data_IF_151803925854
#
_entry.id   IF_151803925854
#
_cell.length_a   1.000
_cell.length_b   1.000
_cell.length_c   1.000
_cell.angle_alpha   90.00
_cell.angle_beta   90.00
_cell.angle_gamma   90.00
#
_symmetry.space_group_name_H-M   'P 1'
#
loop_
_entity.id
_entity.type
_entity.pdbx_description
1 polymer ?
#
# COMPACT_ATOMS: atom_id res chain seq x y z
N UNK A 1 -31.23 -22.82 5.45
CA UNK A 1 -30.47 -23.69 6.80
C UNK A 1 -29.60 -24.63 6.03
N UNK A 2 -28.64 -24.38 6.53
CA UNK A 2 -27.84 -25.23 5.94
C UNK A 2 -27.54 -26.00 7.90
N UNK A 3 -27.25 -27.52 7.93
CA UNK A 3 -27.52 -27.99 8.98
C UNK A 3 -26.12 -28.53 9.23
N UNK A 4 -24.88 -28.57 10.63
CA UNK A 4 -23.87 -28.62 10.42
C UNK A 4 -23.57 -29.69 12.14
N UNK A 5 -23.31 -31.03 11.57
CA UNK A 5 -22.78 -31.68 12.62
C UNK A 5 -21.38 -31.30 13.79
N UNK A 6 -21.63 -31.25 14.73
CA UNK A 6 -20.27 -31.16 15.76
C UNK A 6 -20.73 -31.70 16.73
N UNK A 7 -19.86 -32.70 17.14
CA UNK A 7 -19.47 -33.55 18.49
C UNK A 7 -21.14 -34.59 18.54
N UNK A 8 -21.68 -34.96 17.11
CA UNK A 8 -22.71 -35.59 17.15
C UNK A 8 -23.73 -34.90 17.50
N UNK A 9 -23.79 -33.43 17.39
CA UNK A 9 -25.29 -33.16 18.14
C UNK A 9 -25.37 -31.86 16.48
N UNK A 10 -26.75 -32.39 15.55
CA UNK A 10 -27.08 -31.25 14.41
C UNK A 10 -27.31 -30.20 14.53
N UNK A 11 -26.63 -29.10 14.20
CA UNK A 11 -26.88 -27.43 14.07
C UNK A 11 -27.36 -26.99 12.78
N UNK A 12 -28.38 -25.84 13.44
CA UNK A 12 -28.98 -25.41 12.24
C UNK A 12 -28.52 -24.18 12.15
N UNK A 13 -27.39 -23.81 11.19
CA UNK A 13 -26.76 -22.94 10.72
C UNK A 13 -27.36 -21.51 9.93
N UNK A 14 -27.48 -20.32 10.53
CA UNK A 14 -28.50 -19.01 9.58
C UNK A 14 -26.67 -18.14 9.38
N UNK A 15 -26.66 -18.44 8.03
CA UNK A 15 -25.57 -17.19 7.56
C UNK A 15 -25.88 -15.95 7.53
N UNK A 16 -25.75 -15.00 8.03
CA UNK A 16 -26.21 -13.70 7.69
C UNK A 16 -25.01 -12.82 7.09
N UNK A 17 -25.49 -12.21 5.60
CA UNK A 17 -24.50 -11.97 4.94
C UNK A 17 -24.41 -10.32 5.73
N UNK A 18 -23.20 -9.96 5.33
CA UNK A 18 -22.85 -8.49 5.93
C UNK A 18 -23.66 -7.56 4.75
N UNK A 19 -24.63 -6.56 5.32
CA UNK A 19 -25.41 -5.97 4.08
C UNK A 19 -25.20 -4.06 4.45
N UNK A 20 -24.59 -2.95 3.41
CA UNK A 20 -24.35 -2.19 4.12
C UNK A 20 -26.35 -1.48 4.12
N UNK A 21 -27.48 -1.64 4.03
CA UNK A 21 -28.55 -1.44 4.13
C UNK A 21 -29.04 -1.55 5.69
N UNK A 22 -28.24 -1.54 6.58
CA UNK A 22 -28.49 -1.75 7.94
C UNK A 22 -29.06 -0.08 8.69
N UNK A 23 -29.30 -0.02 9.46
CA UNK A 23 -30.62 -0.93 10.35
C UNK A 23 -31.58 -1.17 9.24
N UNK A 24 -32.76 -2.51 9.65
CA UNK A 24 -34.07 -2.49 9.46
C UNK A 24 -34.79 -2.67 10.55
N UNK A 25 -35.82 -2.55 9.97
CA UNK A 25 -37.16 -2.60 11.14
C UNK A 25 -38.58 -2.73 10.29
N UNK A 26 -39.29 -2.91 11.09
CA UNK A 26 -40.81 -3.33 10.97
C UNK A 26 -41.34 -2.28 10.37
N UNK A 27 -41.86 -2.26 9.22
CA UNK A 27 -43.45 -0.89 8.64
C UNK A 27 -44.46 -1.16 9.96
N UNK A 28 -44.79 -2.71 10.12
CA UNK A 28 -45.74 -2.96 10.77
C UNK A 28 -45.61 -4.20 11.74
N UNK A 29 -45.98 -3.98 13.15
CA UNK A 29 -45.80 -5.24 13.82
C UNK A 29 -46.17 -6.10 13.69
N UNK A 30 -45.28 -7.12 14.35
CA UNK A 30 -45.00 -8.60 13.94
C UNK A 30 -45.18 -9.26 15.54
N UNK A 31 -46.03 -10.13 16.00
CA UNK A 31 -46.32 -10.77 17.15
C UNK A 31 -45.76 -9.95 17.87
N UNK A 32 -44.34 -10.63 18.86
CA UNK A 32 -43.84 -9.59 19.51
C UNK A 32 -42.94 -8.82 19.21
N UNK A 33 -42.92 -7.96 17.82
CA UNK A 33 -41.53 -7.42 17.45
C UNK A 33 -42.46 -6.42 17.34
N UNK A 34 -42.22 -5.22 18.01
CA UNK A 34 -42.71 -3.81 17.32
C UNK A 34 -41.91 -3.18 16.19
N UNK A 35 -43.17 -2.93 15.28
CA UNK A 35 -42.70 -1.44 14.47
C UNK A 35 -41.80 -0.47 14.85
N UNK A 36 -41.16 -0.21 13.20
CA UNK A 36 -40.21 0.76 14.00
C UNK A 36 -38.91 0.84 14.60
N UNK A 37 -38.96 -0.47 15.08
CA UNK A 37 -37.82 -0.65 16.49
C UNK A 37 -37.10 -1.16 15.87
N UNK A 38 -35.69 -0.58 16.08
CA UNK A 38 -34.63 -1.61 15.75
C UNK A 38 -33.83 -2.60 16.63
N UNK A 39 -33.35 -4.23 16.38
CA UNK A 39 -32.99 -4.78 17.08
C UNK A 39 -31.74 -4.89 17.08
N UNK A 40 -30.86 -5.28 17.78
CA UNK A 40 -29.06 -5.43 18.13
C UNK A 40 -29.00 -6.38 18.82
N UNK A 41 -27.63 -7.11 18.23
CA UNK A 41 -26.83 -8.34 19.49
C UNK A 41 -26.12 -7.44 19.80
N UNK A 42 -25.83 -7.70 21.17
CA UNK A 42 -24.35 -6.69 21.44
C UNK A 42 -23.99 -8.10 22.25
N UNK A 43 -22.58 -8.58 21.92
CA UNK A 43 -21.85 -9.84 22.26
C UNK A 43 -23.00 -10.61 22.62
N UNK A 44 -23.64 -11.71 23.56
CA UNK A 44 -24.49 -12.22 24.18
C UNK A 44 -25.75 -12.20 24.17
N UNK A 45 -25.70 -10.66 24.41
CA UNK A 45 -27.20 -10.12 24.49
C UNK A 45 -28.09 -9.30 23.32
N UNK A 46 -29.36 -9.61 23.43
CA UNK A 46 -29.90 -9.51 21.83
C UNK A 46 -31.04 -8.02 22.81
N UNK A 47 -31.18 -7.18 21.73
CA UNK A 47 -32.22 -6.21 22.11
C UNK A 47 -33.38 -6.66 22.69
N UNK A 48 -34.21 -6.41 23.99
CA UNK A 48 -35.42 -6.76 24.41
C UNK A 48 -36.59 -6.98 23.33
N UNK A 49 -37.35 -7.86 23.61
CA UNK A 49 -38.73 -7.78 22.15
C UNK A 49 -39.85 -6.24 22.20
N UNK A 50 -39.54 -6.09 23.45
CA UNK A 50 -40.56 -4.76 23.32
C UNK A 50 -39.56 -2.83 23.79
N UNK A 51 -38.38 -3.34 23.19
CA UNK A 51 -37.68 -2.13 23.15
C UNK A 51 -36.91 -2.05 22.10
N UNK A 52 -36.08 -0.82 21.35
CA UNK A 52 -35.31 -0.83 20.30
C UNK A 52 -33.79 -0.89 20.99
N UNK A 53 -32.85 -0.73 20.33
CA UNK A 53 -31.50 -0.56 20.81
C UNK A 53 -31.28 0.78 21.19
N UNK A 54 -30.31 1.05 21.84
CA UNK A 54 -29.76 1.75 22.67
C UNK A 54 -29.73 3.14 21.42
N UNK A 55 -29.46 4.55 21.61
CA UNK A 55 -29.98 5.34 21.00
C UNK A 55 -28.61 5.74 19.79
N UNK A 56 -27.49 5.17 20.83
CA UNK A 56 -25.55 5.34 20.40
C UNK A 56 -25.85 3.92 19.27
N UNK A 57 -26.06 3.42 19.60
CA UNK A 57 -26.06 2.11 18.65
C UNK A 57 -26.94 1.92 17.57
N UNK A 58 -27.92 3.04 17.69
CA UNK A 58 -28.87 3.07 16.69
C UNK A 58 -28.45 4.00 15.30
N UNK A 59 -27.44 5.08 16.45
CA UNK A 59 -26.96 6.64 15.95
C UNK A 59 -25.55 5.64 14.69
N UNK A 60 -25.27 5.15 15.19
CA UNK A 60 -24.13 4.46 14.95
C UNK A 60 -24.64 3.58 13.54
N UNK A 61 -25.21 2.71 13.54
CA UNK A 61 -25.75 2.10 12.34
C UNK A 61 -26.57 2.95 11.05
N UNK A 62 -27.05 3.99 11.41
CA UNK A 62 -27.56 5.22 10.42
C UNK A 62 -26.71 5.75 9.97
N UNK A 63 -25.37 6.42 11.04
CA UNK A 63 -24.21 6.69 10.15
C UNK A 63 -23.28 5.40 9.36
N UNK A 64 -23.47 4.49 9.72
CA UNK A 64 -22.75 3.79 9.11
C UNK A 64 -23.44 3.36 7.49
N UNK A 65 -24.59 3.37 7.39
CA UNK A 65 -25.59 3.03 6.35
C UNK A 65 -25.72 4.72 5.46
N UNK A 66 -25.34 5.99 5.94
CA UNK A 66 -25.19 6.88 5.02
C UNK A 66 -23.51 7.14 4.40
N UNK A 67 -23.04 6.38 5.07
CA UNK A 67 -21.44 6.46 4.58
C UNK A 67 -20.46 7.28 5.55
N UNK A 68 -21.12 7.99 6.39
CA UNK A 68 -20.66 8.72 7.25
C UNK A 68 -19.73 8.50 8.65
N UNK A 69 -19.71 7.09 8.13
CA UNK A 69 -18.53 6.44 9.35
C UNK A 69 -17.41 6.19 8.24
N UNK A 70 -15.92 6.84 8.74
CA UNK A 70 -14.42 6.08 8.24
C UNK A 70 -14.84 4.77 8.85
N UNK A 71 -14.27 3.66 7.50
CA UNK A 71 -13.45 2.80 8.23
C UNK A 71 -12.69 2.90 8.83
N UNK A 72 -11.54 1.86 9.74
CA UNK A 72 -10.30 2.82 9.99
C UNK A 72 -8.87 2.53 9.54
N UNK A 73 -9.72 1.74 8.26
CA UNK A 73 -8.52 1.57 6.62
C UNK A 73 -8.47 3.24 6.27
N UNK A 74 -9.31 4.07 6.46
CA UNK A 74 -9.89 5.27 5.93
C UNK A 74 -9.40 6.53 6.35
N UNK A 75 -9.44 6.04 8.26
CA UNK A 75 -8.62 6.88 9.07
C UNK A 75 -7.21 6.80 8.64
N UNK A 76 -6.69 5.59 8.96
CA UNK A 76 -5.20 5.14 8.52
C UNK A 76 -4.95 6.40 7.24
N UNK A 77 -5.39 6.19 6.21
CA UNK A 77 -5.06 7.03 5.26
C UNK A 77 -4.59 8.66 5.67
N UNK A 78 -5.81 9.08 6.38
CA UNK A 78 -5.58 10.01 6.99
C UNK A 78 -4.44 10.68 8.14
N UNK A 79 -4.67 9.64 8.79
CA UNK A 79 -3.24 9.52 9.87
C UNK A 79 -1.84 9.68 9.29
N UNK A 80 -1.91 8.96 8.44
CA UNK A 80 -0.79 9.24 7.88
C UNK A 80 -0.44 10.28 6.82
N UNK A 81 -1.09 11.07 6.86
CA UNK A 81 -1.04 12.48 6.15
C UNK A 81 0.10 13.70 6.97
N UNK A 82 -0.18 12.95 8.25
CA UNK A 82 -0.06 13.57 9.84
C UNK A 82 1.34 13.07 10.16
N UNK A 83 2.27 12.60 9.93
CA UNK A 83 3.31 12.44 10.36
C UNK A 83 3.98 12.24 11.99
N UNK A 84 3.72 13.65 12.12
CA UNK A 84 4.51 14.39 13.13
C UNK A 84 3.26 14.17 14.46
N UNK A 85 2.49 13.05 14.07
CA UNK A 85 1.60 12.55 15.19
C UNK A 85 1.58 11.10 15.93
N UNK A 86 2.83 10.85 14.74
CA UNK A 86 3.28 9.22 15.02
C UNK A 86 4.32 9.22 15.83
N UNK A 87 4.09 8.84 16.88
CA UNK A 87 5.57 8.30 17.92
C UNK A 87 5.74 6.95 17.71
N UNK A 88 7.35 6.30 18.64
CA UNK A 88 8.00 5.99 19.02
C UNK A 88 7.28 4.94 19.96
N UNK A 89 7.23 3.46 19.72
CA UNK A 89 7.08 2.60 20.79
C UNK A 89 7.84 2.74 21.71
N UNK A 90 7.01 1.84 22.85
CA UNK A 90 7.78 1.97 24.61
C UNK A 90 9.19 1.28 24.39
N UNK A 91 9.07 0.39 23.67
CA UNK A 91 10.38 -0.74 23.20
C UNK A 91 11.34 -0.15 22.68
N UNK A 92 11.07 1.16 22.00
CA UNK A 92 12.45 1.79 21.57
C UNK A 92 12.66 1.21 20.12
N UNK A 93 12.34 0.16 19.66
CA UNK A 93 12.40 -0.36 17.90
C UNK A 93 11.17 -0.17 16.87
N UNK A 94 11.66 0.10 15.87
CA UNK A 94 10.85 0.70 14.78
C UNK A 94 9.55 0.70 14.85
N UNK A 95 8.51 0.06 15.96
CA UNK A 95 7.21 0.26 16.28
C UNK A 95 6.57 1.63 16.35
N UNK A 96 5.98 2.33 15.98
CA UNK A 96 5.01 3.68 16.06
C UNK A 96 3.49 3.48 16.31
N UNK A 97 2.92 4.68 16.88
CA UNK A 97 1.64 4.69 17.32
C UNK A 97 1.25 5.65 16.99
N UNK A 98 0.05 6.20 16.41
CA UNK A 98 -0.99 7.49 16.33
C UNK A 98 -1.33 8.31 17.61
N UNK A 99 -0.55 9.85 18.15
CA UNK A 99 -0.71 10.21 19.67
C UNK A 99 -1.78 10.06 19.77
N UNK A 100 -3.24 10.46 19.01
CA UNK A 100 -4.37 10.55 19.41
C UNK A 100 -5.20 9.32 19.77
N UNK A 101 -5.01 9.14 18.42
CA UNK A 101 -5.97 7.21 18.47
C UNK A 101 -4.61 5.80 18.67
N UNK A 102 -4.37 5.97 20.23
CA UNK A 102 -2.95 5.08 19.74
C UNK A 102 -3.35 3.23 19.69
N UNK A 103 -4.84 3.13 19.28
CA UNK A 103 -5.07 1.92 18.78
C UNK A 103 -4.90 1.40 17.63
N UNK A 104 -4.23 2.80 16.51
CA UNK A 104 -3.35 2.27 15.43
C UNK A 104 -1.91 2.81 15.15
N UNK A 105 -1.44 1.56 15.34
CA UNK A 105 0.05 1.11 15.44
C UNK A 105 0.86 0.90 14.23
N UNK A 106 1.84 0.83 13.97
CA UNK A 106 2.97 0.64 12.81
C UNK A 106 3.42 -0.61 13.21
N UNK A 107 3.98 -2.04 12.96
CA UNK A 107 4.63 -2.63 12.91
C UNK A 107 6.16 -2.71 12.45
N UNK A 108 6.96 -3.33 12.81
CA UNK A 108 8.03 -3.20 11.31
C UNK A 108 9.07 -4.83 12.15
N UNK A 109 9.04 -5.91 11.03
CA UNK A 109 9.63 -7.38 11.39
C UNK A 109 10.74 -7.28 10.37
N UNK A 110 12.25 -7.68 10.68
CA UNK A 110 12.38 -8.07 9.29
C UNK A 110 12.76 -9.40 8.79
N UNK A 111 12.66 -9.17 7.54
CA UNK A 111 12.18 -10.68 7.11
C UNK A 111 13.65 -11.04 6.38
N UNK A 112 14.19 -12.35 7.70
CA UNK A 112 15.66 -12.64 7.08
C UNK A 112 15.57 -13.94 6.11
N UNK A 113 13.99 -14.17 5.79
CA UNK A 113 13.90 -15.88 4.71
C UNK A 113 14.30 -15.19 3.62
N UNK A 114 14.22 -13.80 3.24
CA UNK A 114 14.51 -13.44 1.72
C UNK A 114 15.80 -12.90 1.43
N UNK A 115 16.70 -13.49 0.95
CA UNK A 115 18.10 -12.79 0.37
C UNK A 115 17.62 -11.60 -0.26
N UNK A 116 18.71 -10.96 0.12
CA UNK A 116 18.73 -9.44 -0.40
C UNK A 116 18.08 -9.49 -2.06
N UNK A 117 17.62 -8.21 -2.19
CA UNK A 117 17.56 -7.99 -3.76
C UNK A 117 18.80 -7.49 -4.10
N UNK A 118 19.24 -7.70 -5.01
CA UNK A 118 20.25 -6.66 -5.85
C UNK A 118 20.46 -5.07 -5.98
N UNK A 119 20.79 -4.49 -4.84
CA UNK A 119 20.56 -3.21 -4.69
C UNK A 119 21.11 -2.14 -5.91
N UNK A 120 21.77 -2.92 -7.14
CA UNK A 120 22.11 -1.75 -8.13
C UNK A 120 20.66 -1.72 -8.83
N UNK A 121 19.03 -2.53 -8.78
CA UNK A 121 18.28 -1.89 -8.98
C UNK A 121 17.92 -0.70 -8.67
N UNK A 122 18.46 -0.52 -7.51
CA UNK A 122 17.87 0.75 -6.45
C UNK A 122 18.75 1.61 -6.63
N UNK A 123 19.99 1.65 -7.62
CA UNK A 123 21.08 2.67 -7.76
C UNK A 123 21.99 2.71 -6.25
N UNK A 124 21.45 1.92 -5.01
CA UNK A 124 22.48 1.82 -3.43
C UNK A 124 23.71 2.04 -4.32
N UNK A 125 24.50 2.44 -3.02
CA UNK A 125 26.15 2.69 -2.98
C UNK A 125 26.48 1.81 -2.20
N UNK A 126 25.93 1.60 -1.25
CA UNK A 126 25.87 1.27 0.23
C UNK A 126 25.35 -0.24 0.64
N UNK A 127 25.45 -1.17 1.29
CA UNK A 127 24.91 -2.51 1.58
C UNK A 127 23.50 -3.21 0.68
N UNK A 128 23.41 -4.23 0.94
CA UNK A 128 22.49 -5.15 0.01
C UNK A 128 21.31 -4.95 1.01
N UNK A 129 19.93 -4.79 0.19
CA UNK A 129 18.95 -3.84 0.34
C UNK A 129 18.10 -5.65 1.58
N UNK A 130 17.69 -4.61 3.14
CA UNK A 130 16.88 -6.15 3.36
C UNK A 130 15.38 -5.83 3.56
N UNK A 131 14.90 -7.24 3.15
CA UNK A 131 13.27 -6.96 3.14
C UNK A 131 13.02 -6.95 4.85
N UNK A 132 11.60 -6.39 4.90
CA UNK A 132 11.08 -6.05 5.91
C UNK A 132 9.55 -5.71 5.66
N UNK A 133 8.37 -6.88 6.94
CA UNK A 133 7.13 -6.75 6.85
C UNK A 133 6.91 -5.39 7.58
N UNK A 134 5.82 -4.70 7.23
CA UNK A 134 5.60 -3.22 8.02
C UNK A 134 3.83 -3.30 7.94
N UNK A 135 3.33 -3.40 9.61
CA UNK A 135 1.70 -4.07 9.45
C UNK A 135 1.55 -3.06 9.90
N UNK A 136 0.22 -2.64 9.68
CA UNK A 136 -0.95 -1.15 10.33
C UNK A 136 -1.59 -2.86 11.11
N UNK A 137 -2.29 -2.04 12.17
CA UNK A 137 -2.92 -2.78 13.05
C UNK A 137 -4.10 -1.41 14.09
N UNK A 138 -5.19 -1.93 13.28
CA UNK A 138 -6.21 -1.13 14.48
C UNK A 138 -7.09 -1.83 15.71
N UNK A 139 -6.32 -1.91 16.63
CA UNK A 139 -6.27 -2.79 18.15
C UNK A 139 -5.75 -3.94 17.63
N UNK A 140 -6.09 -4.84 17.54
CA UNK A 140 -5.22 -6.12 17.49
C UNK A 140 -5.97 -6.68 15.98
N UNK A 141 -6.37 -5.66 14.79
CA UNK A 141 -7.08 -6.31 13.78
C UNK A 141 -5.89 -5.72 12.82
N UNK A 142 -5.23 -6.56 11.96
CA UNK A 142 -4.26 -6.33 11.19
C UNK A 142 -5.33 -6.02 9.74
N UNK A 143 -4.88 -4.52 9.57
CA UNK A 143 -5.52 -3.53 8.34
C UNK A 143 -4.82 -3.88 7.39
N UNK A 144 -3.26 -3.75 6.96
CA UNK A 144 -2.54 -3.82 5.85
C UNK A 144 -1.65 -4.19 6.08
N UNK A 145 -0.57 -5.08 5.12
CA UNK A 145 0.41 -5.53 5.35
C UNK A 145 1.22 -5.09 3.74
N UNK A 146 2.86 -4.68 4.23
CA UNK A 146 3.29 -4.06 3.08
C UNK A 146 4.72 -4.94 3.84
N UNK A 147 5.17 -5.59 1.85
CA UNK A 147 6.83 -6.06 2.20
C UNK A 147 7.63 -4.35 1.74
N UNK A 148 8.52 -4.29 2.58
CA UNK A 148 8.90 -3.28 2.99
C UNK A 148 10.46 -3.59 2.40
N UNK A 149 11.38 -2.14 2.09
CA UNK A 149 13.17 -2.72 2.16
C UNK A 149 13.52 -1.36 2.66
N UNK A 150 14.13 -1.91 3.39
CA UNK A 150 15.74 -1.06 4.19
C UNK A 150 17.33 -1.09 3.50
N UNK A 151 17.14 0.16 3.03
CA UNK A 151 18.11 0.65 1.98
C UNK A 151 19.52 1.03 2.07
N UNK A 152 20.48 1.50 1.73
CA UNK A 152 21.13 1.85 2.30
C UNK A 152 21.84 1.85 3.54
N UNK A 153 22.03 0.74 4.21
CA UNK A 153 22.16 0.34 5.41
C UNK A 153 21.79 0.75 6.13
N UNK A 154 20.00 0.70 6.15
CA UNK A 154 18.74 0.84 6.97
C UNK A 154 19.45 2.68 6.85
N UNK A 155 19.50 3.57 6.41
CA UNK A 155 19.01 4.95 6.42
C UNK A 155 17.86 5.59 5.49
N UNK A 156 17.49 4.60 4.59
CA UNK A 156 16.23 4.88 4.14
C UNK A 156 15.33 3.96 3.93
N UNK A 157 14.00 4.05 4.47
CA UNK A 157 13.33 3.00 4.85
C UNK A 157 12.19 3.00 3.74
N UNK A 158 11.22 2.40 2.75
CA UNK A 158 10.19 2.54 2.39
C UNK A 158 9.39 1.16 1.74
N UNK A 159 8.28 1.45 1.57
CA UNK A 159 7.60 -0.27 0.86
C UNK A 159 7.69 -0.54 -0.21
N UNK A 160 7.98 -1.58 -0.57
CA UNK A 160 8.51 -2.55 -2.10
C UNK A 160 7.62 -1.29 -3.03
N UNK A 161 8.38 -1.04 -4.46
CA UNK A 161 7.79 -0.47 -5.48
C UNK A 161 6.80 -1.22 -6.32
N UNK A 162 5.63 -1.05 -6.73
CA UNK A 162 5.26 -1.76 -7.56
C UNK A 162 5.92 -2.43 -9.08
N UNK A 163 5.47 -3.15 -9.50
CA UNK A 163 6.45 -3.88 -10.90
C UNK A 163 5.33 -4.02 -11.85
N UNK A 164 6.10 -3.26 -13.15
CA UNK A 164 5.04 -3.55 -14.10
C UNK A 164 6.30 -3.90 -15.31
N UNK A 165 5.86 -3.90 -16.58
CA UNK A 165 6.44 -4.18 -17.80
C UNK A 165 5.72 -3.94 -18.71
N UNK A 166 7.07 -3.31 -20.07
CA UNK A 166 6.16 -3.45 -21.39
C UNK A 166 6.60 -4.24 -22.20
N UNK A 167 6.01 -4.77 -23.09
CA UNK A 167 5.88 -5.80 -24.04
C UNK A 167 5.74 -4.92 -25.66
N UNK A 168 7.03 -5.51 -26.48
CA UNK A 168 6.96 -4.74 -28.11
C UNK A 168 6.58 -6.03 -28.90
N UNK A 169 5.25 -5.71 -29.65
CA UNK A 169 4.69 -7.15 -30.82
C UNK A 169 3.19 -7.81 -29.31
N UNK A 170 3.89 -9.58 -30.10
CA UNK A 170 3.06 -10.58 -29.32
C UNK A 170 3.80 -11.32 -28.33
N UNK A 171 5.00 -10.61 -27.66
CA UNK A 171 5.42 -11.21 -26.75
C UNK A 171 5.08 -12.02 -25.51
N UNK A 172 4.90 -12.64 -24.87
CA UNK A 172 4.18 -13.16 -23.59
C UNK A 172 5.38 -12.70 -22.46
N UNK A 173 6.53 -12.14 -22.74
CA UNK A 173 7.46 -11.54 -21.77
C UNK A 173 7.42 -10.27 -21.57
N UNK A 174 7.38 -9.32 -20.26
CA UNK A 174 8.02 -8.00 -20.58
C UNK A 174 9.61 -8.07 -21.45
N UNK A 175 9.88 -6.98 -22.73
CA UNK A 175 10.71 -6.49 -22.98
C UNK A 175 11.77 -5.56 -22.26
N UNK A 176 10.70 -4.31 -21.39
CA UNK A 176 11.55 -3.56 -20.14
C UNK A 176 10.77 -4.12 -19.01
N UNK A 177 11.37 -4.30 -17.53
CA UNK A 177 10.48 -4.77 -16.97
C UNK A 177 10.56 -2.90 -16.05
N UNK A 178 10.14 -2.74 -14.97
CA UNK A 178 10.30 -1.08 -14.19
C UNK A 178 9.44 -1.22 -13.02
N UNK A 179 9.99 -0.66 -12.17
CA UNK A 179 9.50 0.22 -10.61
C UNK A 179 8.96 0.54 -10.31
N UNK A 180 7.86 1.19 -9.50
CA UNK A 180 7.05 2.67 -9.78
C UNK A 180 6.15 2.68 -8.45
N UNK A 181 5.48 3.95 -8.68
CA UNK A 181 4.64 4.18 -7.49
C UNK A 181 3.68 5.04 -8.44
N UNK A 182 1.93 5.42 -7.84
CA UNK A 182 1.17 5.97 -8.31
C UNK A 182 0.51 7.39 -6.93
N UNK A 183 0.66 8.06 -7.47
CA UNK A 183 1.00 8.97 -6.25
C UNK A 183 -0.43 9.19 -5.48
N UNK A 184 -1.62 8.75 -5.88
CA UNK A 184 -2.50 8.63 -5.53
C UNK A 184 -3.15 7.26 -4.59
N UNK A 185 -2.06 6.39 -4.62
CA UNK A 185 -2.06 5.06 -3.84
C UNK A 185 -1.76 5.11 -2.39
N UNK A 186 -2.03 4.26 -1.68
CA UNK A 186 -1.88 4.00 -0.68
C UNK A 186 -0.24 3.97 -0.48
N UNK A 187 0.53 3.01 -1.28
CA UNK A 187 1.69 2.66 -1.22
C UNK A 187 2.97 3.84 -1.27
N UNK A 188 1.84 4.52 -2.19
CA UNK A 188 3.01 6.07 -2.12
C UNK A 188 2.80 6.98 -1.37
N UNK A 189 1.64 7.37 -0.56
CA UNK A 189 1.41 8.17 0.60
C UNK A 189 1.86 7.34 1.59
N UNK A 190 2.49 5.95 1.81
CA UNK A 190 3.26 5.49 2.93
C UNK A 190 4.79 5.57 3.11
N UNK A 191 5.16 5.53 1.64
CA UNK A 191 6.38 6.14 1.02
C UNK A 191 6.24 7.33 1.69
N UNK A 192 5.85 8.56 1.10
CA UNK A 192 6.05 9.65 1.83
C UNK A 192 5.91 9.88 3.46
N UNK A 193 5.35 9.56 3.69
CA UNK A 193 5.19 9.12 5.88
C UNK A 193 6.35 8.92 6.25
N UNK A 194 6.71 7.32 5.87
CA UNK A 194 8.29 7.17 6.08
C UNK A 194 9.70 8.25 6.38
N UNK A 195 9.57 9.34 4.91
CA UNK A 195 10.51 10.06 4.52
C UNK A 195 10.07 11.05 5.08
N UNK A 196 8.66 11.88 5.65
CA UNK A 196 8.85 13.13 6.47
C UNK A 196 9.18 13.12 7.74
N UNK A 197 9.59 12.20 8.58
CA UNK A 197 10.15 12.27 9.70
C UNK A 197 11.69 12.65 9.37
N UNK A 198 12.24 12.07 8.33
CA UNK A 198 13.36 11.45 8.47
C UNK A 198 14.59 12.92 7.47
N UNK A 199 15.11 13.55 8.64
CA UNK A 199 16.55 14.66 8.29
C UNK A 199 17.29 14.85 8.09
N UNK A 200 17.94 13.49 8.00
CA UNK A 200 19.36 13.32 7.93
C UNK A 200 20.00 13.58 6.16
N UNK A 201 20.76 13.64 6.15
CA UNK A 201 21.40 14.02 4.75
C UNK A 201 21.79 13.04 3.91
N UNK A 202 22.14 11.85 4.77
CA UNK A 202 22.54 10.55 4.08
C UNK A 202 20.96 9.65 3.96
N UNK A 203 19.90 9.89 4.92
CA UNK A 203 18.85 8.97 4.21
C UNK A 203 18.17 9.98 2.61
N UNK A 204 18.42 11.60 2.76
CA UNK A 204 17.99 11.68 1.06
C UNK A 204 18.60 12.05 0.56
N UNK A 205 19.76 11.49 0.63
CA UNK A 205 20.50 10.58 -0.28
C UNK A 205 20.38 9.40 -1.03
N UNK A 206 20.12 8.30 -0.11
CA UNK A 206 19.63 7.10 -0.33
C UNK A 206 18.35 6.81 -0.92
N UNK A 207 17.72 7.83 -0.73
CA UNK A 207 16.19 8.00 -1.13
C UNK A 207 16.17 8.58 -2.36
N UNK A 208 17.22 10.25 -3.05
CA UNK A 208 17.27 10.13 -4.17
C UNK A 208 17.77 9.32 -5.20
N UNK A 209 18.85 8.41 -4.64
CA UNK A 209 19.11 7.32 -5.80
C UNK A 209 17.93 6.31 -5.69
N UNK A 210 16.81 6.24 -4.76
CA UNK A 210 16.30 5.22 -5.34
C UNK A 210 14.97 6.06 -6.24
N UNK A 211 14.76 6.90 -5.81
CA UNK A 211 14.02 7.86 -6.54
C UNK A 211 14.34 8.08 -8.28
N UNK A 212 15.33 7.54 -8.57
CA UNK A 212 16.26 8.03 -10.10
C UNK A 212 16.28 6.72 -10.07
N UNK A 213 15.56 5.58 -9.93
CA UNK A 213 15.78 4.47 -10.13
C UNK A 213 14.20 3.40 -10.11
N UNK A 214 13.13 4.28 -10.27
CA UNK A 214 11.68 3.60 -10.48
C UNK A 214 10.92 5.12 -11.35
N UNK A 215 9.45 4.89 -11.63
CA UNK A 215 8.65 5.70 -12.30
C UNK A 215 7.88 6.17 -11.28
N UNK A 216 7.48 7.50 -10.84
CA UNK A 216 6.58 7.97 -10.58
C UNK A 216 5.45 8.52 -11.28
N UNK A 217 3.96 7.62 -11.08
CA UNK A 217 2.86 8.30 -12.08
C UNK A 217 1.45 8.85 -10.94
N UNK A 218 1.06 10.06 -11.66
CA UNK A 218 -0.18 10.78 -10.83
C UNK A 218 -1.23 9.45 -10.63
N UNK A 219 -1.46 9.01 -10.97
CA UNK A 219 -2.35 7.94 -10.83
C UNK A 219 -1.96 6.47 -11.96
N UNK A 220 -3.09 5.73 -12.27
CA UNK A 220 -3.23 4.47 -12.66
C UNK A 220 -3.83 4.95 -14.11
N UNK A 221 -4.33 5.87 -14.56
CA UNK A 221 -4.68 6.44 -16.27
C UNK A 221 -3.14 6.63 -16.58
N UNK A 222 -2.67 7.65 -16.08
CA UNK A 222 -1.44 8.49 -16.80
C UNK A 222 -0.11 6.80 -17.15
N UNK A 223 -0.40 5.66 -15.93
CA UNK A 223 0.82 5.07 -16.01
C UNK A 223 0.14 4.43 -17.23
N UNK A 224 -0.97 3.79 -17.76
CA UNK A 224 -1.02 2.73 -18.27
C UNK A 224 -0.95 3.66 -19.81
N UNK A 225 -2.01 5.27 -19.96
CA UNK A 225 -1.46 5.75 -21.52
C UNK A 225 0.23 6.41 -21.86
N UNK A 226 1.24 6.32 -20.79
CA UNK A 226 2.60 6.55 -20.50
C UNK A 226 2.83 4.93 -21.49
N UNK A 227 2.37 3.85 -20.58
CA UNK A 227 3.17 2.60 -21.43
C UNK A 227 2.52 2.24 -23.38
N UNK A 228 1.32 3.12 -23.36
CA UNK A 228 0.76 2.97 -24.93
C UNK A 228 2.04 3.74 -25.43
N UNK A 229 2.12 5.31 -24.85
CA UNK A 229 3.59 5.85 -25.66
C UNK A 229 4.73 5.24 -25.91
N UNK A 230 4.84 5.09 -25.11
CA UNK A 230 6.20 3.85 -24.93
C UNK A 230 6.66 3.11 -26.16
N UNK A 231 5.40 2.30 -26.09
CA UNK A 231 5.23 1.17 -27.44
C UNK A 231 5.46 1.75 -28.30
N UNK A 232 4.69 3.23 -28.74
CA UNK A 232 4.83 4.13 -29.83
C UNK A 232 6.27 4.42 -30.25
N UNK A 233 6.44 5.06 -29.08
CA UNK A 233 8.26 5.71 -29.59
C UNK A 233 9.03 5.39 -29.11
N UNK A 234 9.44 4.41 -28.54
CA UNK A 234 10.66 3.18 -27.94
C UNK A 234 12.12 3.48 -28.51
N UNK A 235 11.56 3.30 -29.76
CA UNK A 235 12.71 2.98 -31.34
C UNK A 235 13.41 3.85 -31.28
N UNK A 236 12.66 4.76 -31.34
CA UNK A 236 13.79 6.73 -31.10
C UNK A 236 13.54 7.32 -30.50
N UNK A 237 12.61 7.23 -29.33
CA UNK A 237 13.44 7.63 -28.08
C UNK A 237 14.78 6.64 -27.14
N UNK A 238 14.73 5.85 -27.57
CA UNK A 238 15.81 5.05 -27.13
C UNK A 238 17.22 5.02 -27.48
N UNK A 239 17.02 5.75 -29.18
CA UNK A 239 18.45 6.33 -29.60
C UNK A 239 17.97 7.24 -29.22
N UNK A 240 17.87 8.13 -29.19
CA UNK A 240 17.77 9.58 -28.84
C UNK A 240 18.12 10.41 -27.13
N UNK A 241 18.36 8.98 -26.59
CA UNK A 241 18.55 9.55 -24.93
C UNK A 241 19.70 8.52 -24.89
N UNK A 242 19.73 7.51 -25.39
CA UNK A 242 21.23 6.91 -25.03
C UNK A 242 22.18 7.45 -24.84
N UNK A 243 22.50 8.52 -25.55
CA UNK A 243 24.00 9.00 -25.35
C UNK A 243 23.78 10.34 -24.31
N UNK A 244 22.45 10.53 -23.99
CA UNK A 244 22.37 11.77 -23.43
C UNK A 244 22.60 11.33 -21.68
N UNK A 245 22.21 10.05 -21.07
CA UNK A 245 21.90 9.45 -20.31
C UNK A 245 23.44 9.41 -19.50
N UNK A 246 23.66 9.43 -18.03
CA UNK A 246 24.79 9.52 -17.58
C UNK A 246 24.46 8.45 -16.53
N UNK A 247 24.98 7.35 -16.64
CA UNK A 247 24.57 6.34 -15.23
C UNK A 247 25.14 6.44 -14.56
N UNK A 248 24.19 6.24 -13.12
CA UNK A 248 24.65 6.76 -11.39
C UNK A 248 25.83 5.55 -11.08
N UNK A 249 27.00 6.05 -10.38
CA UNK A 249 27.97 5.65 -9.83
C UNK A 249 26.98 4.28 -8.92
N UNK A 250 27.17 3.27 -9.43
CA UNK A 250 26.84 1.74 -8.47
C UNK A 250 27.85 1.19 -8.76
N UNK A 251 28.45 0.77 -7.74
CA UNK A 251 29.93 0.04 -7.41
C UNK A 251 29.75 -1.53 -8.28
N UNK A 252 28.63 -2.00 -7.91
CA UNK A 252 28.54 -3.26 -8.95
C UNK A 252 28.29 -3.25 -10.46
N UNK A 253 28.00 -2.24 -10.23
CA UNK A 253 27.47 -1.98 -12.07
C UNK A 253 29.21 -2.00 -12.56
N UNK A 254 29.87 -1.22 -12.20
CA UNK A 254 31.24 -0.96 -12.26
C UNK A 254 32.49 -2.10 -12.08
N UNK A 255 32.62 -2.87 -11.15
CA UNK A 255 33.50 -4.07 -11.16
C UNK A 255 32.65 -5.39 -11.09
N UNK A 256 31.99 -5.89 -11.15
CA UNK A 256 31.50 -7.37 -10.92
C UNK A 256 30.49 -7.81 -12.13
N UNK A 257 29.87 -7.08 -13.11
CA UNK A 257 29.08 -7.42 -13.94
C UNK A 257 29.51 -8.00 -14.78
N UNK A 258 29.74 -8.94 -15.67
CA UNK A 258 29.40 -9.71 -16.90
C UNK A 258 28.95 -9.88 -17.78
N UNK A 259 27.32 -8.84 -17.17
CA UNK A 259 26.01 -9.20 -18.38
C UNK A 259 26.00 -8.05 -18.65
N UNK A 260 25.79 -7.40 -19.74
CA UNK A 260 25.09 -6.36 -20.26
C UNK A 260 24.02 -6.18 -19.77
N UNK A 261 23.09 -6.48 -19.82
CA UNK A 261 21.80 -6.63 -19.42
C UNK A 261 21.43 -5.95 -18.18
N UNK A 262 22.62 -5.67 -16.93
CA UNK A 262 21.76 -4.79 -16.04
C UNK A 262 21.85 -3.78 -16.38
N UNK A 263 23.18 -3.68 -16.79
CA UNK A 263 23.35 -2.19 -17.36
C UNK A 263 22.21 -1.78 -18.37
N UNK A 264 22.02 -2.13 -19.04
CA UNK A 264 21.10 -2.11 -20.45
C UNK A 264 19.62 -2.04 -19.44
N UNK A 265 19.41 -2.89 -18.57
CA UNK A 265 17.80 -2.89 -17.76
C UNK A 265 18.09 -1.08 -17.01
N UNK A 266 18.99 -0.75 -16.06
CA UNK A 266 19.14 0.46 -15.74
C UNK A 266 19.41 1.55 -16.16
N UNK A 267 20.04 1.17 -17.82
CA UNK A 267 19.37 2.66 -18.98
C UNK A 267 18.39 2.72 -19.35
N UNK A 268 17.80 1.67 -19.36
CA UNK A 268 16.46 1.93 -19.75
C UNK A 268 15.31 2.31 -19.04
N UNK A 269 15.50 2.45 -17.39
CA UNK A 269 14.90 2.78 -16.69
C UNK A 269 15.21 4.25 -16.72
N UNK A 270 16.32 5.03 -16.75
CA UNK A 270 16.97 5.98 -16.95
C UNK A 270 15.91 6.80 -18.37
N UNK A 271 16.04 6.06 -19.44
CA UNK A 271 15.41 6.35 -20.54
C UNK A 271 13.55 6.06 -20.48
N UNK A 272 13.63 5.63 -19.50
CA UNK A 272 11.78 5.78 -19.41
C UNK A 272 11.08 7.24 -18.89
N UNK A 273 11.87 7.20 -17.27
CA UNK A 273 12.13 8.69 -17.17
C UNK A 273 12.50 9.64 -17.83
N UNK A 274 13.37 9.60 -18.98
CA UNK A 274 13.18 11.06 -20.05
C UNK A 274 12.09 10.92 -20.73
N UNK A 275 11.16 9.72 -21.01
CA UNK A 275 10.55 9.47 -21.75
C UNK A 275 8.82 10.07 -21.36
N UNK A 276 9.08 10.01 -19.78
CA UNK A 276 7.94 10.61 -18.67
C UNK A 276 7.93 11.61 -18.31
N UNK A 277 9.11 13.01 -19.16
CA UNK A 277 9.30 13.85 -18.85
C UNK A 277 8.78 14.47 -20.05
N UNK A 278 9.12 13.98 -21.05
CA UNK A 278 8.55 14.45 -22.44
C UNK A 278 7.23 14.43 -22.89
N UNK A 279 6.48 12.93 -22.55
CA UNK A 279 5.10 12.80 -21.90
C UNK A 279 4.23 13.77 -21.75
N UNK A 280 4.69 14.15 -20.71
CA UNK A 280 3.76 15.25 -19.43
C UNK A 280 3.83 16.63 -20.10
N UNK A 281 5.18 16.72 -20.97
CA UNK A 281 5.50 18.13 -22.02
C UNK A 281 4.53 18.39 -22.94
N UNK A 282 4.15 17.10 -23.62
CA UNK A 282 3.03 17.45 -24.65
C UNK A 282 1.11 16.81 -24.13
N UNK A 283 1.14 16.69 -22.89
CA UNK A 283 -0.52 17.39 -22.47
C UNK A 283 -0.51 18.71 -22.14
#
# INVERSE_FOLDING_TARGET
MNQVIIQDVTLDVIVIKNCNKTPFYLKEKYRDVNQNNIYTRIQDTNTPKHMSADIDKVEYLWKKRFGLIQTPMKKLEIYLRDPNNWVDGPDGEMDKYYKFFPEYTLHYEFDESRDGYEYYFFFQTDSTPRFLSMKFFYNQTLLIEFVGLSLDGGRYTTPCPCTDGITFGHNIHWDIMYKYFEKDSFVYTFNEFLYKNEFSGDARFARNRFLESILIFDNEVERLDFKSYVIAHWKEDKVKYKNQIQMPYVPQLQENYKEDSFKDECRNILILQKMLEDYRNLQ
#
